data_IF_381336799146
#
_entry.id   IF_381336799146
#
_cell.length_a   1.000
_cell.length_b   1.000
_cell.length_c   1.000
_cell.angle_alpha   90.00
_cell.angle_beta   90.00
_cell.angle_gamma   90.00
#
_symmetry.space_group_name_H-M   'P 1'
#
loop_
_entity.id
_entity.type
_entity.pdbx_description
1 polymer ?
#
# COMPACT_ATOMS: atom_id res chain seq x y z
N UNK A 1 -0.80 16.62 3.47
CA UNK A 1 -1.24 15.59 2.47
C UNK A 1 0.12 15.12 1.57
N UNK A 2 0.10 13.63 1.74
CA UNK A 2 1.38 13.20 1.32
C UNK A 2 1.22 13.00 0.21
N UNK A 3 2.51 12.79 -0.38
CA UNK A 3 2.18 12.78 -2.24
C UNK A 3 1.61 11.22 -2.41
N UNK A 4 1.84 10.12 -1.75
CA UNK A 4 1.52 8.90 -1.63
C UNK A 4 0.25 8.82 -1.43
N UNK A 5 -0.90 10.08 -1.49
CA UNK A 5 -2.59 9.76 -0.70
C UNK A 5 -3.59 9.25 -2.08
N UNK A 6 -2.65 9.38 -3.45
CA UNK A 6 -3.50 9.12 -4.40
C UNK A 6 -3.68 7.24 -4.99
N UNK A 7 -2.13 6.86 -4.02
CA UNK A 7 -2.36 5.57 -3.87
C UNK A 7 -2.71 4.90 -2.63
N UNK A 8 -3.63 5.47 -1.87
CA UNK A 8 -3.91 4.69 -0.68
C UNK A 8 -5.50 4.82 -0.71
N UNK A 9 -6.26 3.93 -0.24
CA UNK A 9 -7.54 4.03 0.13
C UNK A 9 -7.36 4.75 1.54
N UNK A 10 -7.31 5.71 1.68
CA UNK A 10 -7.84 6.80 3.15
C UNK A 10 -8.91 6.34 3.29
N UNK A 11 -9.80 6.22 3.18
CA UNK A 11 -11.69 5.97 3.62
C UNK A 11 -11.31 4.44 4.42
N UNK A 12 -10.50 3.73 3.87
CA UNK A 12 -10.09 2.49 4.73
C UNK A 12 -9.26 2.35 6.08
N UNK A 13 -8.46 3.60 6.05
CA UNK A 13 -7.77 3.93 7.54
C UNK A 13 -8.42 4.27 8.65
N UNK A 14 -7.92 3.34 9.89
CA UNK A 14 -6.87 2.64 9.86
C UNK A 14 -6.27 1.45 9.85
N UNK A 15 -5.47 1.35 8.91
CA UNK A 15 -4.89 -0.37 8.73
C UNK A 15 -4.84 -1.44 10.01
N UNK A 16 -4.91 -2.33 9.38
CA UNK A 16 -4.91 -3.36 10.70
C UNK A 16 -3.83 -3.96 11.24
N UNK A 17 -2.33 -3.57 10.77
CA UNK A 17 -1.50 -3.49 11.11
C UNK A 17 -0.98 -3.00 12.47
N UNK A 18 -0.65 -3.96 13.06
CA UNK A 18 0.26 -3.66 14.64
C UNK A 18 0.63 -2.54 14.62
N UNK A 19 1.05 -1.69 16.02
CA UNK A 19 1.91 -0.44 16.22
C UNK A 19 3.58 -1.21 15.68
N UNK A 20 4.47 -1.41 15.08
CA UNK A 20 5.42 -1.79 14.85
C UNK A 20 5.71 -2.18 14.21
N UNK A 21 4.88 -3.18 13.62
CA UNK A 21 4.66 -4.15 12.33
C UNK A 21 5.75 -3.65 10.80
N UNK A 22 6.56 -4.11 10.68
CA UNK A 22 7.54 -3.63 9.26
C UNK A 22 7.24 -3.76 8.40
N UNK A 23 5.80 -4.91 7.97
CA UNK A 23 4.39 -4.51 6.80
C UNK A 23 4.32 -2.87 6.13
N UNK A 24 4.11 -2.39 7.27
CA UNK A 24 3.67 -0.96 6.65
C UNK A 24 4.86 -0.11 6.21
N UNK A 25 6.17 -0.27 6.77
CA UNK A 25 7.74 0.29 6.47
C UNK A 25 7.76 -0.35 5.02
N UNK A 26 7.63 -1.60 4.57
CA UNK A 26 7.79 -1.94 3.38
C UNK A 26 6.14 -1.75 2.61
N UNK A 27 5.34 -1.53 3.13
CA UNK A 27 4.35 -1.14 1.80
C UNK A 27 4.76 0.38 1.60
N UNK A 28 4.76 1.16 2.46
CA UNK A 28 4.94 2.47 2.15
C UNK A 28 6.35 2.51 1.29
N UNK A 29 7.42 1.65 1.33
CA UNK A 29 8.14 1.77 0.45
C UNK A 29 8.09 1.43 -0.95
N UNK A 30 7.11 0.14 -1.04
CA UNK A 30 7.04 0.01 -2.45
C UNK A 30 5.85 0.85 -3.36
N UNK A 31 4.92 1.69 -2.30
CA UNK A 31 3.91 2.20 -2.75
C UNK A 31 4.88 3.72 -3.55
N UNK A 32 5.98 4.26 -2.91
CA UNK A 32 7.20 5.48 -3.58
C UNK A 32 7.50 4.20 -4.48
N UNK A 33 7.96 3.59 -4.59
CA UNK A 33 8.44 2.88 -6.35
C UNK A 33 7.64 2.78 -7.00
N UNK A 34 6.10 2.77 -6.60
CA UNK A 34 5.39 2.47 -7.99
C UNK A 34 5.25 4.11 -8.31
N UNK A 35 5.33 5.21 -7.58
CA UNK A 35 5.36 6.43 -8.04
C UNK A 35 6.08 7.14 -8.83
N UNK A 36 7.45 6.54 -7.90
CA UNK A 36 8.45 6.72 -8.73
C UNK A 36 8.76 6.38 -10.52
N UNK A 37 8.06 4.95 -10.56
CA UNK A 37 8.02 4.53 -11.79
C UNK A 37 6.94 4.78 -12.52
N UNK A 38 6.02 5.54 -12.19
CA UNK A 38 5.08 6.27 -12.90
C UNK A 38 3.85 5.09 -13.54
N UNK A 39 4.21 4.26 -12.86
CA UNK A 39 3.03 3.25 -13.20
C UNK A 39 1.20 3.73 -13.42
N UNK A 40 0.53 3.53 -14.22
CA UNK A 40 -0.94 3.31 -14.29
C UNK A 40 -1.55 2.58 -13.29
N UNK A 41 -2.07 3.14 -12.54
CA UNK A 41 -3.51 2.70 -11.63
C UNK A 41 -4.27 1.28 -12.23
N UNK A 42 -4.87 2.38 -13.21
CA UNK A 42 -5.79 1.23 -14.26
C UNK A 42 -5.57 0.23 -15.16
N UNK A 43 -3.72 0.14 -15.10
CA UNK A 43 -3.31 -0.68 -15.76
C UNK A 43 -2.40 -1.83 -14.74
N UNK A 44 -2.24 -1.75 -13.51
CA UNK A 44 -1.41 -2.21 -12.19
C UNK A 44 -2.81 -2.91 -11.29
N UNK A 45 -2.24 -4.54 -11.51
CA UNK A 45 -2.69 -4.94 -10.25
C UNK A 45 -1.59 -5.42 -9.25
N UNK A 46 -1.78 -4.99 -7.63
CA UNK A 46 -1.30 -5.74 -6.27
C UNK A 46 -1.54 -7.32 -6.19
N UNK A 47 -0.92 -8.07 -5.70
CA UNK A 47 -1.33 -9.41 -5.94
C UNK A 47 -0.44 -10.42 -4.51
N UNK A 48 -1.48 -10.73 -3.93
CA UNK A 48 -0.79 -10.91 -2.37
C UNK A 48 -1.32 -12.34 -2.10
N UNK A 49 -0.58 -13.28 -1.36
CA UNK A 49 -0.76 -14.40 -0.53
C UNK A 49 -1.93 -14.34 0.48
N UNK A 50 -1.96 -15.27 1.41
CA UNK A 50 -2.47 -15.50 2.57
C UNK A 50 -1.64 -14.99 3.47
N UNK A 51 -2.28 -13.98 4.36
CA UNK A 51 -1.30 -13.37 5.82
C UNK A 51 -1.23 -12.25 5.97
N UNK A 52 -0.74 -11.83 6.92
CA UNK A 52 -1.09 -10.43 7.26
C UNK A 52 -0.42 -9.71 6.06
N UNK A 53 0.90 -9.58 5.35
CA UNK A 53 1.31 -8.98 4.60
C UNK A 53 -0.21 -8.65 3.58
N UNK A 54 -0.85 -10.05 2.89
CA UNK A 54 -2.12 -10.34 2.45
C UNK A 54 -3.33 -9.11 2.76
N UNK A 55 -3.31 -8.87 3.50
CA UNK A 55 -4.54 -7.26 3.31
C UNK A 55 -3.61 -6.08 3.53
N UNK A 56 -2.88 -5.97 3.08
CA UNK A 56 -2.26 -4.60 2.29
C UNK A 56 -2.36 -4.29 1.02
N UNK A 57 -2.41 -4.98 0.02
CA UNK A 57 -3.27 -4.21 -0.95
C UNK A 57 -4.71 -3.53 -1.09
N UNK A 58 -5.29 -4.07 -0.06
CA UNK A 58 -7.04 -3.27 0.76
C UNK A 58 -6.70 -2.23 0.51
N UNK A 59 -5.66 -1.29 1.07
CA UNK A 59 -5.62 -0.26 1.21
C UNK A 59 -4.80 0.37 0.30
N UNK A 60 -4.60 -0.03 -1.07
CA UNK A 60 -4.01 0.71 -2.16
C UNK A 60 -5.12 0.95 -3.44
#
# INVERSE_FOLDING_TARGET
MSKLDNLLRTEQMPHFACPGCTHGTAWKSMLKAVEDLGLEQDKTVMVCAIGCAGRLPVYS
#
